data_IF_825043017556
#
_entry.id   IF_825043017556
#
_cell.length_a   1.000
_cell.length_b   1.000
_cell.length_c   1.000
_cell.angle_alpha   90.00
_cell.angle_beta   90.00
_cell.angle_gamma   90.00
#
_symmetry.space_group_name_H-M   'P 1'
#
loop_
_entity.id
_entity.type
_entity.pdbx_description
1 polymer ?
#
# COMPACT_ATOMS: atom_id res chain seq x y z
N UNK A 1 -3.95 -21.95 -22.36
CA UNK A 1 -3.82 -20.82 -21.33
C UNK A 1 -3.12 -19.52 -21.26
N UNK A 2 -2.60 -18.93 -22.70
CA UNK A 2 -2.06 -18.04 -23.47
C UNK A 2 -3.34 -16.94 -23.81
N UNK A 3 -4.32 -17.00 -23.55
CA UNK A 3 -5.34 -15.99 -24.29
C UNK A 3 -6.11 -15.71 -23.27
N UNK A 4 -6.46 -16.30 -22.28
CA UNK A 4 -7.06 -15.99 -21.00
C UNK A 4 -6.01 -14.79 -19.90
N UNK A 5 -4.70 -14.97 -20.15
CA UNK A 5 -3.90 -14.14 -19.51
C UNK A 5 -3.79 -12.75 -20.60
N UNK A 6 -3.75 -13.07 -21.63
CA UNK A 6 -4.11 -11.96 -22.59
C UNK A 6 -4.80 -11.04 -22.66
N UNK A 7 -6.32 -11.84 -22.38
CA UNK A 7 -7.84 -11.14 -21.82
C UNK A 7 -7.58 -10.29 -20.37
N UNK A 8 -7.04 -10.87 -19.31
CA UNK A 8 -7.22 -10.66 -17.95
C UNK A 8 -6.42 -9.08 -18.24
N UNK A 9 -5.05 -8.67 -18.88
CA UNK A 9 -3.78 -8.21 -18.95
C UNK A 9 -4.48 -6.56 -19.71
N UNK A 10 -5.60 -6.72 -20.69
CA UNK A 10 -5.94 -6.43 -21.54
C UNK A 10 -6.84 -5.53 -20.91
N UNK A 11 -7.34 -6.60 -19.98
CA UNK A 11 -9.01 -5.65 -19.07
C UNK A 11 -8.44 -5.12 -17.88
N UNK A 12 -7.21 -4.77 -17.23
CA UNK A 12 -6.17 -4.32 -16.56
C UNK A 12 -6.02 -3.15 -17.10
N UNK A 13 -4.93 -3.06 -18.37
CA UNK A 13 -4.91 -1.75 -19.22
C UNK A 13 -6.00 -1.41 -19.48
N UNK A 14 -6.87 -1.54 -19.92
CA UNK A 14 -8.02 -1.01 -20.51
C UNK A 14 -8.78 0.04 -18.88
N UNK A 15 -8.78 -0.87 -18.08
CA UNK A 15 -9.41 -0.01 -16.91
C UNK A 15 -8.69 0.85 -16.37
N UNK A 16 -7.22 0.58 -15.99
CA UNK A 16 -5.94 1.67 -16.24
C UNK A 16 -6.26 2.95 -17.07
N UNK A 17 -6.28 2.61 -18.37
CA UNK A 17 -6.56 3.98 -19.31
C UNK A 17 -8.01 4.34 -19.11
N UNK A 18 -8.93 3.96 -18.89
CA UNK A 18 -10.26 4.02 -18.48
C UNK A 18 -10.34 5.50 -17.62
N UNK A 19 -9.70 4.42 -16.15
CA UNK A 19 -9.54 5.84 -15.53
C UNK A 19 -9.01 7.20 -15.06
N UNK A 20 -8.01 6.29 -16.08
CA UNK A 20 -6.84 7.77 -16.69
C UNK A 20 -7.85 8.89 -17.96
N UNK A 21 -8.64 7.72 -18.34
CA UNK A 21 -9.11 8.79 -19.12
C UNK A 21 -10.46 9.25 -18.56
N UNK A 22 -11.00 8.81 -17.68
CA UNK A 22 -12.17 9.64 -16.63
C UNK A 22 -11.27 10.78 -16.03
N UNK A 23 -10.22 10.29 -15.38
CA UNK A 23 -9.32 11.52 -14.83
C UNK A 23 -8.94 13.05 -15.71
N UNK A 24 -8.35 12.53 -16.79
CA UNK A 24 -8.28 13.43 -17.81
C UNK A 24 -9.42 14.50 -18.30
N UNK A 25 -10.52 13.53 -18.64
CA UNK A 25 -11.82 14.68 -18.67
C UNK A 25 -12.50 15.11 -17.89
N UNK A 26 -12.47 14.70 -16.31
CA UNK A 26 -12.72 15.64 -15.40
C UNK A 26 -11.88 16.57 -15.44
N UNK A 27 -10.48 16.29 -15.56
CA UNK A 27 -9.82 17.62 -15.69
C UNK A 27 -10.00 18.38 -16.54
N UNK A 28 -10.23 18.19 -18.06
CA UNK A 28 -10.50 18.58 -19.12
C UNK A 28 -11.96 19.75 -19.18
N UNK A 29 -12.57 19.01 -18.63
CA UNK A 29 -14.06 20.11 -17.99
C UNK A 29 -13.53 21.22 -17.16
N UNK A 30 -12.39 21.12 -16.51
CA UNK A 30 -12.05 22.71 -15.73
C UNK A 30 -11.16 23.28 -16.24
N UNK A 31 -10.72 22.95 -17.94
CA UNK A 31 -9.82 24.41 -18.54
C UNK A 31 -10.72 24.99 -18.94
N UNK A 32 -12.13 24.37 -19.03
CA UNK A 32 -12.93 25.00 -20.11
C UNK A 32 -13.52 26.05 -19.04
N UNK A 33 -14.05 26.34 -18.42
CA UNK A 33 -14.42 27.71 -17.39
C UNK A 33 -13.84 28.64 -16.72
N UNK A 34 -12.92 28.97 -17.58
CA UNK A 34 -12.16 30.05 -16.94
C UNK A 34 -11.82 31.22 -18.67
N UNK A 35 -13.21 31.00 -19.25
CA UNK A 35 -13.02 32.38 -20.23
C UNK A 35 -14.01 33.22 -19.75
N UNK A 36 -13.58 34.58 -18.66
CA UNK A 36 -14.48 35.76 -18.56
C UNK A 36 -14.87 36.17 -17.50
N UNK A 37 -13.84 36.81 -16.97
CA UNK A 37 -13.68 38.36 -16.93
C UNK A 37 -12.83 39.25 -16.16
N UNK A 38 -12.59 40.20 -16.06
CA UNK A 38 -11.32 41.04 -15.56
C UNK A 38 -12.05 41.67 -14.53
N UNK A 39 -11.11 41.49 -13.11
CA UNK A 39 -10.75 42.44 -12.27
C UNK A 39 -12.33 42.29 -11.08
N UNK A 40 -12.66 41.61 -10.34
CA UNK A 40 -13.06 41.33 -9.47
C UNK A 40 -12.15 39.79 -8.43
N UNK A 41 -11.68 40.05 -7.31
CA UNK A 41 -10.84 39.09 -6.06
C UNK A 41 -12.71 38.66 -5.93
N UNK A 42 -12.81 37.48 -6.39
CA UNK A 42 -13.76 37.02 -5.91
C UNK A 42 -13.73 36.58 -4.56
N UNK A 43 -14.45 36.62 -3.90
CA UNK A 43 -14.32 36.57 -2.08
C UNK A 43 -15.00 34.77 -2.43
N UNK A 44 -13.79 33.91 -2.45
CA UNK A 44 -14.38 32.52 -1.42
C UNK A 44 -15.48 32.49 -0.80
N UNK A 45 -16.29 31.79 -0.88
CA UNK A 45 -18.00 31.09 -0.08
C UNK A 45 -17.29 30.54 1.33
N UNK A 46 -16.26 30.49 1.44
CA UNK A 46 -15.63 30.00 2.89
C UNK A 46 -14.47 30.84 3.39
N UNK A 47 -13.88 30.64 4.53
CA UNK A 47 -13.13 31.40 4.88
C UNK A 47 -11.69 30.44 4.87
N UNK A 48 -10.36 30.86 4.36
CA UNK A 48 -9.39 30.49 4.31
C UNK A 48 -8.39 31.08 5.78
N UNK A 49 -7.83 30.06 6.38
CA UNK A 49 -6.91 30.02 7.48
C UNK A 49 -5.97 30.87 7.52
N UNK A 50 -5.61 31.86 8.14
CA UNK A 50 -4.14 32.11 7.43
C UNK A 50 -2.83 31.11 8.00
N UNK A 51 -3.32 30.95 9.26
CA UNK A 51 -2.32 29.87 9.86
C UNK A 51 -2.03 28.55 8.36
N UNK A 52 -2.72 28.57 7.60
CA UNK A 52 -2.05 27.32 6.44
C UNK A 52 -1.79 28.07 5.24
N UNK A 53 -1.68 29.05 5.23
CA UNK A 53 -0.77 29.91 4.00
C UNK A 53 0.49 29.44 3.77
N UNK A 54 0.80 29.15 2.66
CA UNK A 54 2.06 28.59 2.34
C UNK A 54 3.05 29.59 2.97
N UNK A 55 4.18 29.24 3.33
CA UNK A 55 5.66 30.09 4.01
C UNK A 55 5.92 30.66 2.55
N UNK A 56 6.30 32.28 2.72
CA UNK A 56 6.71 33.11 2.15
C UNK A 56 7.72 32.52 1.07
N UNK A 57 8.50 31.94 1.82
CA UNK A 57 10.04 31.52 0.75
C UNK A 57 9.67 31.03 0.07
N UNK A 58 8.61 29.22 0.36
CA UNK A 58 8.43 28.97 -0.41
C UNK A 58 7.46 29.38 -1.51
N UNK A 59 6.21 30.20 -1.27
CA UNK A 59 5.47 30.95 -2.38
C UNK A 59 6.12 31.47 -3.40
N UNK A 60 7.89 32.01 -2.65
CA UNK A 60 7.96 32.64 -3.88
C UNK A 60 8.82 31.75 -5.13
N UNK A 61 9.03 30.52 -4.66
CA UNK A 61 9.73 28.99 -5.65
C UNK A 61 8.77 28.56 -6.07
N UNK A 62 7.15 28.55 -5.99
CA UNK A 62 6.23 27.95 -6.48
C UNK A 62 5.93 28.50 -8.11
N UNK A 63 6.19 27.48 -9.27
CA UNK A 63 5.70 27.94 -10.21
C UNK A 63 3.93 28.30 -10.72
N UNK A 64 3.70 29.21 -11.31
CA UNK A 64 2.26 29.08 -12.18
C UNK A 64 2.52 28.03 -13.30
N UNK A 65 1.12 27.50 -13.76
CA UNK A 65 0.90 27.07 -14.44
C UNK A 65 0.96 25.21 -14.25
N UNK A 66 0.45 24.74 -15.23
CA UNK A 66 1.07 22.97 -15.07
C UNK A 66 2.46 22.74 -15.77
N UNK A 67 2.78 21.57 -14.75
CA UNK A 67 4.07 20.94 -15.16
C UNK A 67 4.44 19.56 -15.58
N UNK A 68 5.18 19.09 -15.56
CA UNK A 68 5.35 17.34 -15.16
C UNK A 68 6.32 17.37 -13.95
N UNK A 69 6.54 16.26 -13.44
CA UNK A 69 7.55 16.30 -12.86
C UNK A 69 7.71 14.48 -12.49
N UNK A 70 8.90 13.90 -12.43
CA UNK A 70 8.97 12.62 -11.73
C UNK A 70 10.29 12.23 -11.48
N UNK A 71 10.30 11.09 -10.74
CA UNK A 71 11.63 10.13 -9.81
C UNK A 71 11.64 8.93 -10.57
N UNK A 72 12.66 8.76 -11.35
CA UNK A 72 12.74 7.22 -11.08
C UNK A 72 13.67 6.52 -9.97
N UNK A 73 13.49 5.07 -9.67
CA UNK A 73 13.55 4.33 -8.51
C UNK A 73 14.16 3.12 -9.15
N UNK A 74 15.56 3.08 -7.89
CA UNK A 74 15.76 1.25 -7.96
C UNK A 74 16.29 0.86 -6.85
N UNK A 75 15.69 0.33 -6.13
CA UNK A 75 15.79 -0.85 -4.79
C UNK A 75 15.95 -1.74 -4.77
N UNK A 76 16.77 -2.69 -3.91
CA UNK A 76 16.57 -4.10 -3.46
C UNK A 76 15.99 -4.44 -2.16
N UNK A 77 15.77 -5.77 -2.46
CA UNK A 77 14.49 -6.04 -1.16
C UNK A 77 15.29 -7.71 -1.50
N UNK A 78 15.46 -8.58 -0.33
CA UNK A 78 15.93 -9.60 -0.12
C UNK A 78 15.02 -10.59 -0.51
N UNK A 79 13.65 -10.38 -0.46
CA UNK A 79 12.53 -11.56 -1.29
C UNK A 79 12.10 -11.11 -2.34
N UNK A 80 11.74 -9.90 -3.16
CA UNK A 80 11.09 -9.56 -3.97
C UNK A 80 12.29 -9.14 -5.15
N UNK A 81 13.33 -8.61 -4.53
CA UNK A 81 14.65 -8.92 -5.80
C UNK A 81 15.03 -7.37 -6.16
N UNK A 82 15.54 -7.42 -7.06
CA UNK A 82 15.69 -5.64 -7.25
C UNK A 82 14.62 -5.04 -8.38
N UNK A 83 13.74 -3.84 -7.59
CA UNK A 83 12.72 -2.94 -8.11
C UNK A 83 13.26 -2.27 -9.01
N UNK A 84 12.73 -1.71 -9.78
CA UNK A 84 12.63 -0.92 -11.18
C UNK A 84 11.68 -0.10 -11.53
N UNK A 85 11.38 1.19 -11.49
CA UNK A 85 10.64 2.21 -11.59
C UNK A 85 10.15 3.72 -11.37
N UNK A 86 9.44 4.20 -11.47
CA UNK A 86 9.19 5.50 -11.13
C UNK A 86 7.66 5.97 -10.86
N UNK A 87 7.59 7.20 -10.33
CA UNK A 87 6.39 7.71 -9.88
C UNK A 87 6.32 9.21 -11.61
N UNK A 88 5.41 9.43 -11.72
CA UNK A 88 5.13 10.44 -12.32
C UNK A 88 3.84 11.27 -12.06
N UNK A 89 3.88 12.36 -12.07
CA UNK A 89 3.19 13.74 -11.84
C UNK A 89 2.76 15.01 -12.91
N UNK A 90 1.94 15.06 -12.97
CA UNK A 90 0.91 16.25 -13.51
C UNK A 90 0.51 17.04 -12.81
N UNK A 91 1.44 18.24 -12.51
CA UNK A 91 1.24 19.39 -11.39
C UNK A 91 0.22 20.63 -12.28
N UNK A 92 -0.86 20.91 -11.60
CA UNK A 92 -1.19 22.13 -11.93
C UNK A 92 -1.57 23.20 -10.59
N UNK A 93 -1.08 24.41 -10.93
CA UNK A 93 -0.67 25.28 -9.60
C UNK A 93 -1.69 26.23 -9.68
N UNK A 94 -2.33 26.88 -11.22
CA UNK A 94 -2.29 27.60 -11.35
C UNK A 94 -2.02 28.98 -11.58
N UNK A 95 -3.06 30.25 -11.56
CA UNK A 95 -2.38 31.40 -11.59
C UNK A 95 -2.14 32.36 -10.20
N UNK A 96 -1.01 32.73 -10.26
CA UNK A 96 -0.91 33.35 -8.92
C UNK A 96 -2.02 34.71 -8.33
N UNK A 97 -2.52 34.53 -9.21
CA UNK A 97 -3.63 35.74 -8.79
C UNK A 97 -4.81 35.29 -8.53
N UNK A 98 -4.72 33.80 -8.11
CA UNK A 98 -5.94 32.71 -7.59
C UNK A 98 -5.82 32.92 -6.28
N UNK A 99 -6.91 33.07 -5.54
CA UNK A 99 -6.77 33.14 -3.98
C UNK A 99 -6.39 32.30 -3.28
N UNK A 100 -6.84 30.98 -3.94
CA UNK A 100 -6.09 29.75 -3.15
C UNK A 100 -4.88 29.30 -3.38
N UNK A 101 -4.03 29.80 -4.72
CA UNK A 101 -2.35 29.94 -5.14
C UNK A 101 -1.71 29.79 -3.55
N UNK A 102 -2.15 30.86 -2.46
CA UNK A 102 -1.04 31.08 -1.39
C UNK A 102 -1.50 29.66 -0.48
N UNK A 103 -2.42 28.65 -0.51
CA UNK A 103 -3.15 28.10 0.28
C UNK A 103 -3.13 26.57 0.09
N UNK A 104 -3.04 26.37 -1.14
CA UNK A 104 -3.17 25.09 -1.52
C UNK A 104 -1.45 24.75 -2.19
N UNK A 105 -0.99 23.77 -2.14
CA UNK A 105 0.21 23.11 -2.86
C UNK A 105 -0.50 22.92 -4.39
N UNK A 106 -1.00 22.56 -5.15
CA UNK A 106 -1.46 22.83 -6.33
C UNK A 106 -3.27 22.37 -6.41
N UNK A 107 -3.66 23.01 -7.34
CA UNK A 107 -5.22 22.82 -8.20
C UNK A 107 -5.74 21.71 -8.37
N UNK A 108 -4.81 20.62 -8.58
CA UNK A 108 -4.74 19.61 -8.75
C UNK A 108 -3.33 19.04 -9.46
N UNK A 109 -3.67 17.27 -8.60
CA UNK A 109 -2.36 16.55 -8.89
C UNK A 109 -2.86 15.20 -9.57
N UNK A 110 -2.17 15.06 -10.68
CA UNK A 110 -2.59 13.52 -11.46
C UNK A 110 -1.24 12.63 -11.48
N UNK A 111 -1.12 11.36 -10.54
CA UNK A 111 0.03 10.93 -10.12
C UNK A 111 -0.26 9.82 -10.86
N UNK A 112 1.47 8.94 -12.02
CA UNK A 112 1.16 7.60 -11.91
C UNK A 112 2.27 6.87 -11.39
N UNK A 113 2.20 5.42 -10.89
CA UNK A 113 3.27 4.94 -10.11
C UNK A 113 3.13 3.82 -11.24
N UNK A 114 4.90 2.95 -11.73
CA UNK A 114 4.89 1.88 -12.40
C UNK A 114 6.41 1.73 -11.75
N UNK A 115 6.14 0.32 -11.25
CA UNK A 115 7.27 -1.01 -10.47
C UNK A 115 6.96 -1.91 -10.86
N UNK A 116 8.40 -2.51 -11.30
CA UNK A 116 8.44 -3.87 -11.14
C UNK A 116 9.42 -4.34 -11.10
N UNK A 117 9.65 -6.12 -10.27
CA UNK A 117 10.83 -6.65 -9.59
C UNK A 117 11.62 -7.42 -10.56
N UNK A 118 12.54 -8.17 -10.19
CA UNK A 118 13.83 -8.85 -11.04
C UNK A 118 12.79 -10.61 -11.00
N UNK A 119 12.24 -10.52 -9.58
CA UNK A 119 11.30 -11.78 -9.76
C UNK A 119 9.63 -11.82 -10.24
N UNK A 120 9.35 -10.55 -10.94
CA UNK A 120 8.21 -10.63 -11.45
C UNK A 120 7.27 -9.88 -10.75
N UNK A 121 7.19 -9.59 -9.39
CA UNK A 121 6.31 -8.78 -8.49
C UNK A 121 5.96 -7.24 -9.06
N UNK A 122 4.83 -6.76 -9.35
CA UNK A 122 4.77 -5.50 -10.15
C UNK A 122 3.84 -4.65 -8.95
N UNK A 123 3.64 -3.70 -8.87
CA UNK A 123 2.93 -2.20 -8.51
C UNK A 123 2.86 -1.40 -9.66
N UNK A 124 1.44 -0.76 -9.80
CA UNK A 124 0.75 -0.19 -11.06
C UNK A 124 -0.21 0.77 -10.14
N UNK A 125 0.11 2.26 -10.19
CA UNK A 125 -0.97 2.82 -9.36
C UNK A 125 -1.31 4.20 -10.21
N UNK A 126 -2.02 4.92 -10.25
CA UNK A 126 -3.20 6.23 -10.85
C UNK A 126 -3.43 6.87 -9.93
N UNK A 127 -3.45 8.17 -9.59
CA UNK A 127 -4.38 8.89 -9.06
C UNK A 127 -4.38 10.08 -9.00
N UNK A 128 -5.62 10.64 -8.69
CA UNK A 128 -6.11 12.02 -8.30
C UNK A 128 -6.01 12.82 -7.31
N UNK A 129 -5.66 14.27 -7.09
CA UNK A 129 -5.60 14.39 -5.50
C UNK A 129 -6.17 16.55 -6.00
N UNK A 130 -7.69 16.60 -5.36
CA UNK A 130 -8.20 17.71 -5.65
C UNK A 130 -8.34 18.96 -4.49
N UNK A 131 -7.01 19.48 -3.54
CA UNK A 131 -7.06 20.11 -2.39
C UNK A 131 -8.46 20.92 -2.26
N UNK A 132 -8.67 21.41 -2.98
CA UNK A 132 -9.95 22.47 -3.01
C UNK A 132 -11.03 22.49 -4.47
N UNK A 133 -11.80 21.16 -4.40
CA UNK A 133 -12.78 20.45 -5.31
C UNK A 133 -13.43 22.11 -5.64
N UNK A 134 -13.51 22.43 -6.85
CA UNK A 134 -14.28 23.29 -7.45
C UNK A 134 -14.08 24.79 -6.59
N UNK A 135 -12.99 25.08 -6.12
CA UNK A 135 -13.09 26.38 -5.04
C UNK A 135 -14.15 25.97 -3.67
N UNK A 136 -14.23 25.10 -3.58
CA UNK A 136 -14.86 25.01 -2.09
C UNK A 136 -13.93 24.12 -1.12
N UNK A 137 -14.28 23.92 -0.20
CA UNK A 137 -13.26 23.49 1.72
C UNK A 137 -13.17 22.16 1.41
N UNK A 138 -14.17 21.49 0.26
CA UNK A 138 -13.83 19.91 0.30
C UNK A 138 -12.58 19.45 -0.64
N UNK A 139 -11.83 18.63 -0.19
CA UNK A 139 -10.86 17.50 -0.75
C UNK A 139 -10.94 16.58 -1.20
N UNK A 140 -10.86 16.24 -2.66
CA UNK A 140 -11.12 14.62 -3.20
C UNK A 140 -10.03 14.42 -3.23
N UNK A 141 -9.82 13.05 -3.09
CA UNK A 141 -8.45 11.91 -3.75
C UNK A 141 -8.73 10.96 -4.11
N UNK A 142 -8.65 10.48 -5.07
CA UNK A 142 -9.16 9.13 -5.60
C UNK A 142 -7.37 8.53 -6.10
N UNK A 143 -7.55 7.29 -5.75
CA UNK A 143 -6.62 6.19 -6.23
C UNK A 143 -6.84 4.90 -6.95
N UNK A 144 -6.20 4.64 -7.64
CA UNK A 144 -6.58 2.93 -8.61
C UNK A 144 -5.41 2.49 -7.95
N UNK A 145 -5.26 0.96 -7.67
CA UNK A 145 -3.68 0.39 -7.81
C UNK A 145 -4.27 -1.25 -8.57
N UNK A 146 -3.20 -1.63 -9.19
CA UNK A 146 -2.50 -3.22 -8.85
C UNK A 146 -1.30 -3.50 -8.17
N UNK A 147 -1.39 -3.95 -7.46
CA UNK A 147 -0.51 -4.96 -6.89
C UNK A 147 -0.20 -6.45 -7.12
N UNK A 148 1.04 -6.93 -7.32
CA UNK A 148 1.28 -8.74 -7.75
C UNK A 148 2.24 -8.73 -6.81
N UNK A 149 2.54 -9.39 -5.86
CA UNK A 149 3.33 -10.27 -5.10
C UNK A 149 3.59 -11.51 -5.22
N UNK A 150 4.38 -12.36 -5.64
CA UNK A 150 4.63 -12.82 -6.23
C UNK A 150 5.69 -14.31 -4.06
N UNK A 151 5.82 -13.84 -3.55
CA UNK A 151 6.85 -13.89 -2.75
C UNK A 151 6.05 -13.45 -1.29
N UNK A 152 4.78 -13.20 -1.26
CA UNK A 152 4.42 -12.59 0.68
C UNK A 152 4.66 -13.25 1.35
N UNK A 153 5.71 -13.23 2.37
CA UNK A 153 5.63 -13.97 3.57
C UNK A 153 4.31 -13.68 4.69
N UNK A 154 4.11 -15.03 5.25
CA UNK A 154 3.33 -15.42 5.83
C UNK A 154 3.98 -16.11 6.92
N UNK A 155 4.01 -16.23 8.29
CA UNK A 155 4.10 -16.82 9.69
C UNK A 155 3.10 -17.40 10.63
N UNK A 156 1.91 -16.80 10.00
CA UNK A 156 0.49 -16.84 11.25
C UNK A 156 0.12 -16.25 11.66
N UNK A 157 -0.78 -16.32 12.53
CA UNK A 157 -1.42 -15.26 12.82
C UNK A 157 -1.72 -15.25 14.48
N UNK A 158 -1.89 -14.39 15.60
CA UNK A 158 -2.17 -14.76 16.67
C UNK A 158 -1.34 -14.18 17.75
N UNK A 159 -0.82 -15.08 19.26
CA UNK A 159 0.00 -15.05 19.96
C UNK A 159 1.56 -15.64 19.24
N UNK A 160 0.75 -16.96 18.71
CA UNK A 160 1.96 -17.85 18.18
C UNK A 160 3.10 -17.27 17.44
N UNK A 161 2.75 -15.92 16.74
CA UNK A 161 4.00 -15.34 15.67
C UNK A 161 4.60 -14.79 16.68
N UNK A 162 4.44 -14.20 18.05
CA UNK A 162 5.40 -13.83 19.13
C UNK A 162 6.34 -14.46 19.58
N UNK A 163 6.20 -15.77 19.50
CA UNK A 163 7.23 -16.65 19.14
C UNK A 163 8.62 -16.93 18.54
N UNK A 164 9.62 -17.22 19.14
CA UNK A 164 10.50 -17.32 17.93
C UNK A 164 10.57 -17.92 17.27
N UNK A 165 10.48 -18.21 15.32
CA UNK A 165 10.66 -19.11 14.53
C UNK A 165 11.46 -20.35 15.07
N UNK A 166 11.31 -21.45 14.51
CA UNK A 166 12.14 -22.67 14.47
C UNK A 166 12.76 -23.17 13.61
N UNK A 167 14.37 -23.63 13.53
CA UNK A 167 15.12 -23.99 12.24
C UNK A 167 13.98 -24.92 10.92
N UNK A 168 13.14 -25.55 11.30
CA UNK A 168 12.37 -26.11 10.56
C UNK A 168 11.17 -26.40 11.22
N UNK A 169 10.12 -26.02 10.48
CA UNK A 169 8.60 -25.66 10.62
C UNK A 169 7.72 -27.07 11.48
N UNK A 170 7.82 -27.59 10.74
CA UNK A 170 8.07 -29.15 11.31
C UNK A 170 8.24 -30.32 12.23
N UNK A 171 9.53 -29.41 12.96
CA UNK A 171 10.26 -30.19 13.87
C UNK A 171 10.14 -29.21 15.37
N UNK A 172 9.57 -30.03 15.74
CA UNK A 172 9.26 -29.45 17.62
C UNK A 172 10.26 -29.29 18.25
N UNK A 173 11.33 -29.91 18.36
CA UNK A 173 12.67 -29.78 18.70
C UNK A 173 14.24 -28.97 18.36
N UNK A 174 13.56 -28.10 16.85
CA UNK A 174 14.03 -26.98 16.95
C UNK A 174 14.67 -25.93 17.95
N UNK A 175 16.01 -25.25 17.80
CA UNK A 175 16.32 -24.55 18.38
C UNK A 175 15.47 -23.13 18.19
N UNK A 176 15.45 -21.85 18.75
CA UNK A 176 14.74 -21.13 18.16
C UNK A 176 15.58 -20.53 17.53
N UNK A 177 14.97 -19.51 16.79
CA UNK A 177 15.75 -18.36 16.01
C UNK A 177 15.37 -17.06 16.78
N UNK A 178 17.17 -16.53 17.25
CA UNK A 178 16.60 -14.97 18.02
C UNK A 178 17.54 -14.42 17.49
N UNK A 179 18.33 -14.67 16.29
CA UNK A 179 19.50 -13.62 15.31
C UNK A 179 19.16 -13.65 13.64
N UNK A 180 19.54 -12.83 12.82
CA UNK A 180 19.26 -12.53 11.60
C UNK A 180 20.25 -13.85 10.96
N UNK A 181 21.67 -14.39 11.75
CA UNK A 181 22.37 -15.36 11.04
C UNK A 181 21.97 -16.88 11.46
N UNK A 182 20.75 -16.88 12.05
CA UNK A 182 19.82 -18.58 12.41
C UNK A 182 18.95 -17.74 11.51
N UNK A 183 17.98 -17.15 11.34
CA UNK A 183 17.12 -17.31 10.08
C UNK A 183 17.85 -17.37 8.83
N UNK A 184 19.03 -16.61 8.62
CA UNK A 184 19.11 -17.27 7.39
C UNK A 184 19.68 -18.76 6.77
N UNK A 185 19.92 -19.33 8.10
CA UNK A 185 20.57 -20.63 8.15
C UNK A 185 19.06 -21.40 8.21
N UNK A 186 17.84 -21.13 8.63
CA UNK A 186 16.56 -21.78 8.51
C UNK A 186 16.00 -21.49 7.34
N UNK A 187 16.29 -20.11 6.29
CA UNK A 187 16.12 -19.98 5.10
C UNK A 187 16.82 -21.01 3.76
N UNK A 188 17.87 -21.41 4.37
CA UNK A 188 18.67 -22.40 3.35
C UNK A 188 18.09 -23.82 4.04
N UNK A 189 17.91 -24.10 5.41
CA UNK A 189 17.47 -25.24 5.63
C UNK A 189 16.05 -25.56 5.10
N UNK A 190 15.24 -24.99 4.55
CA UNK A 190 13.74 -24.90 4.03
C UNK A 190 14.27 -24.99 2.75
N UNK A 191 15.22 -24.13 2.08
CA UNK A 191 15.47 -24.53 0.45
C UNK A 191 16.54 -25.89 -0.13
N UNK A 192 16.30 -26.72 1.60
CA UNK A 192 17.12 -28.06 1.04
C UNK A 192 16.40 -28.99 0.37
N UNK A 193 17.25 -29.71 -0.93
CA UNK A 193 16.37 -30.40 -1.77
C UNK A 193 16.32 -32.05 -1.11
N UNK A 194 15.49 -32.57 -1.36
CA UNK A 194 15.30 -34.32 -1.17
C UNK A 194 14.70 -35.14 -1.87
N UNK A 195 15.33 -36.08 -2.32
CA UNK A 195 14.31 -36.68 -3.29
C UNK A 195 12.59 -37.36 -2.78
N UNK A 196 12.22 -37.31 -3.71
CA UNK A 196 10.62 -38.07 -3.56
C UNK A 196 9.98 -39.17 -3.15
N UNK A 197 10.31 -39.34 -2.00
CA UNK A 197 9.98 -40.64 -2.13
C UNK A 197 8.48 -41.41 -2.20
N UNK A 198 8.66 -42.36 -3.16
CA UNK A 198 7.27 -42.91 -3.91
C UNK A 198 6.64 -42.29 -5.24
N UNK A 199 7.52 -41.20 -5.81
CA UNK A 199 7.58 -40.28 -6.99
C UNK A 199 8.84 -41.35 -8.01
N UNK A 200 8.76 -40.86 -8.89
CA UNK A 200 9.68 -41.02 -10.41
C UNK A 200 11.18 -40.36 -9.68
N UNK A 201 12.08 -40.88 -10.04
CA UNK A 201 13.65 -40.50 -8.87
C UNK A 201 14.10 -39.63 -9.78
N UNK A 202 13.49 -38.89 -10.76
CA UNK A 202 13.85 -37.18 -11.15
C UNK A 202 13.00 -36.28 -10.32
N UNK A 203 12.29 -36.35 -9.36
CA UNK A 203 11.88 -35.49 -8.78
C UNK A 203 12.21 -35.14 -7.31
N UNK A 204 12.75 -33.88 -7.26
CA UNK A 204 12.54 -33.39 -5.46
C UNK A 204 11.80 -32.56 -5.17
N UNK A 205 11.89 -32.70 -3.44
CA UNK A 205 10.76 -32.12 -2.90
C UNK A 205 11.69 -30.66 -2.10
N UNK A 206 11.03 -29.36 -1.57
CA UNK A 206 11.62 -28.52 -1.06
C UNK A 206 10.43 -27.55 0.20
N UNK A 207 11.20 -26.95 0.94
CA UNK A 207 10.52 -26.45 1.84
C UNK A 207 10.37 -24.82 1.81
N UNK A 208 11.10 -24.71 0.63
CA UNK A 208 11.66 -23.08 0.48
C UNK A 208 10.35 -22.34 0.01
N UNK A 209 8.86 -22.50 0.09
CA UNK A 209 7.93 -21.89 -0.23
C UNK A 209 6.51 -21.84 1.20
N UNK A 210 7.47 -22.41 2.04
CA UNK A 210 6.48 -22.68 3.44
C UNK A 210 5.93 -21.82 3.59
N UNK A 211 6.87 -20.72 4.14
CA UNK A 211 5.96 -19.10 4.58
C UNK A 211 5.79 -18.26 3.10
N UNK A 212 5.38 -18.69 1.83
CA UNK A 212 5.41 -17.82 0.67
C UNK A 212 3.93 -17.83 0.52
N UNK A 213 3.43 -17.12 -0.40
CA UNK A 213 2.05 -17.16 -0.59
C UNK A 213 2.10 -16.05 -2.28
N UNK A 214 1.24 -16.50 -3.22
CA UNK A 214 1.59 -15.50 -4.71
C UNK A 214 0.09 -14.61 -4.10
N UNK A 215 -0.02 -13.27 -4.27
CA UNK A 215 -0.92 -12.55 -4.01
C UNK A 215 -0.92 -11.45 -5.14
N UNK A 216 -2.30 -11.33 -5.64
CA UNK A 216 -2.72 -10.26 -6.64
C UNK A 216 -3.71 -9.26 -6.01
N UNK A 217 -3.54 -7.86 -5.72
CA UNK A 217 -4.51 -7.06 -5.40
C UNK A 217 -5.16 -5.81 -6.21
N UNK A 218 -6.59 -5.47 -6.76
CA UNK A 218 -6.66 -4.20 -7.48
C UNK A 218 -7.84 -3.85 -7.10
N UNK A 219 -7.94 -2.48 -6.92
CA UNK A 219 -8.92 -2.10 -6.36
C UNK A 219 -8.91 -0.18 -6.92
N UNK A 220 -9.41 0.20 -6.20
CA UNK A 220 -9.41 1.69 -5.88
C UNK A 220 -10.03 2.78 -4.35
N UNK A 221 -9.75 3.67 -4.16
CA UNK A 221 -9.95 4.55 -3.17
C UNK A 221 -10.32 5.65 -3.26
N UNK A 222 -11.33 5.93 -2.68
CA UNK A 222 -11.91 7.59 -2.61
C UNK A 222 -12.22 7.68 -1.67
N UNK A 223 -11.53 9.01 -1.44
CA UNK A 223 -11.75 10.20 0.13
C UNK A 223 -12.41 11.50 -0.45
N UNK A 224 -13.29 11.39 0.43
CA UNK A 224 -13.30 13.61 0.16
C UNK A 224 -13.43 13.94 1.94
N UNK A 225 -12.56 15.03 1.95
CA UNK A 225 -12.55 15.32 3.22
C UNK A 225 -12.71 17.10 3.43
N UNK A 226 -12.88 17.66 4.42
CA UNK A 226 -13.09 19.15 4.77
C UNK A 226 -12.39 19.36 6.16
N UNK A 227 -11.74 20.51 6.17
CA UNK A 227 -11.51 21.65 7.55
C UNK A 227 -12.37 21.95 7.74
N UNK A 228 -12.46 22.17 9.29
CA UNK A 228 -13.35 23.04 9.85
C UNK A 228 -12.70 23.82 11.42
N UNK A 229 -13.06 25.21 11.58
CA UNK A 229 -12.25 25.56 12.09
C UNK A 229 -11.03 25.53 12.35
N UNK A 230 -10.45 25.55 11.20
CA UNK A 230 -9.41 26.06 10.80
C UNK A 230 -8.54 24.38 11.74
N UNK A 231 -8.68 23.75 12.62
CA UNK A 231 -7.72 22.61 12.69
C UNK A 231 -8.14 20.98 12.56
N UNK A 232 -9.78 21.01 12.76
CA UNK A 232 -10.57 19.93 12.52
C UNK A 232 -10.74 19.58 10.88
N UNK A 233 -10.90 18.46 10.43
CA UNK A 233 -10.99 17.74 9.65
C UNK A 233 -11.80 16.34 9.56
N UNK A 234 -13.10 16.85 9.20
CA UNK A 234 -13.68 14.94 8.79
C UNK A 234 -13.48 14.76 7.40
N UNK A 235 -13.39 13.35 7.05
CA UNK A 235 -13.31 12.43 5.92
C UNK A 235 -13.74 11.60 5.83
N UNK A 236 -14.48 11.10 4.69
CA UNK A 236 -15.65 10.63 4.28
C UNK A 236 -14.80 9.79 3.37
N UNK A 237 -14.66 7.97 3.46
CA UNK A 237 -14.13 7.30 2.33
C UNK A 237 -14.66 5.91 1.83
N UNK A 238 -14.37 5.30 0.60
CA UNK A 238 -14.31 4.19 0.53
C UNK A 238 -13.67 3.37 -0.71
N UNK A 239 -13.05 2.65 -0.26
CA UNK A 239 -12.07 1.49 -0.81
C UNK A 239 -12.76 0.38 -1.29
N UNK A 240 -12.24 -0.03 -2.62
CA UNK A 240 -13.28 -1.33 -3.36
C UNK A 240 -11.60 -1.81 -3.99
N UNK A 241 -11.76 -3.13 -3.20
CA UNK A 241 -10.63 -4.00 -3.82
C UNK A 241 -11.17 -5.39 -3.91
N UNK A 242 -10.18 -5.98 -4.72
CA UNK A 242 -10.37 -7.93 -4.82
C UNK A 242 -8.48 -8.09 -5.00
N UNK A 243 -8.88 -8.78 -3.53
CA UNK A 243 -7.42 -9.57 -3.31
C UNK A 243 -7.52 -11.14 -3.79
N UNK A 244 -6.81 -11.77 -4.73
CA UNK A 244 -6.40 -12.95 -5.07
C UNK A 244 -5.29 -13.73 -4.42
N UNK A 245 -5.28 -14.76 -3.57
CA UNK A 245 -4.71 -15.90 -2.77
C UNK A 245 -4.18 -16.62 -3.68
N UNK A 246 -3.00 -17.28 -3.89
CA UNK A 246 -2.42 -18.55 -4.49
C UNK A 246 -1.54 -19.17 -3.90
N UNK A 247 -1.76 -20.37 -3.14
CA UNK A 247 -0.73 -20.95 -2.30
C UNK A 247 0.71 -21.67 -3.28
N UNK A 248 0.85 -21.90 -2.60
CA UNK A 248 2.40 -23.29 -3.49
C UNK A 248 2.71 -24.80 -3.06
N UNK A 249 1.01 -25.09 -2.52
CA UNK A 249 1.10 -26.30 -2.27
C UNK A 249 1.05 -27.31 -3.12
N UNK A 250 1.84 -28.36 -3.20
CA UNK A 250 2.07 -29.05 -4.56
C UNK A 250 2.23 -29.04 -5.78
N UNK A 251 2.83 -27.70 -6.18
CA UNK A 251 3.40 -27.01 -7.36
C UNK A 251 4.43 -27.71 -7.59
N UNK A 252 4.77 -27.95 -8.70
CA UNK A 252 5.56 -27.90 -9.69
C UNK A 252 6.18 -27.36 -10.49
N UNK A 253 7.64 -26.99 -10.36
CA UNK A 253 8.47 -26.11 -10.94
C UNK A 253 9.74 -26.66 -11.33
N UNK A 254 10.28 -26.45 -12.72
CA UNK A 254 11.41 -26.46 -13.26
C UNK A 254 12.67 -25.60 -13.02
N UNK A 255 13.29 -26.00 -12.09
CA UNK A 255 14.65 -25.48 -11.69
C UNK A 255 15.70 -25.38 -12.78
N UNK A 256 15.78 -23.72 -13.31
CA UNK A 256 16.84 -23.71 -14.38
C UNK A 256 18.10 -23.94 -14.14
N UNK A 257 18.42 -23.95 -12.39
CA UNK A 257 20.23 -23.91 -11.89
C UNK A 257 19.73 -25.18 -11.28
N UNK A 258 20.52 -25.63 -11.29
CA UNK A 258 21.64 -26.81 -10.05
C UNK A 258 21.65 -25.90 -8.88
N UNK A 259 21.09 -26.39 -8.16
CA UNK A 259 21.38 -25.61 -6.44
C UNK A 259 22.73 -25.49 -6.37
N UNK A 260 23.08 -24.03 -6.22
CA UNK A 260 24.54 -24.16 -5.63
C UNK A 260 25.54 -25.20 -6.83
N UNK A 261 25.46 -25.19 -7.91
CA UNK A 261 26.75 -26.01 -8.67
C UNK A 261 26.72 -27.40 -8.19
N UNK A 262 26.10 -27.97 -7.03
CA UNK A 262 26.35 -29.45 -6.59
C UNK A 262 25.79 -30.11 -7.84
N UNK A 263 26.70 -30.68 -8.55
CA UNK A 263 26.23 -31.95 -9.29
C UNK A 263 25.78 -33.11 -8.95
N UNK A 264 25.39 -32.84 -7.19
CA UNK A 264 24.51 -34.30 -7.14
C UNK A 264 23.59 -34.34 -6.99
N UNK A 265 22.57 -32.97 -7.37
CA UNK A 265 21.46 -32.91 -7.59
C UNK A 265 21.13 -32.18 -8.97
N UNK A 266 20.89 -32.58 -10.37
CA UNK A 266 20.78 -32.56 -11.81
C UNK A 266 19.18 -31.35 -11.90
N UNK A 267 19.50 -30.49 -12.56
CA UNK A 267 18.10 -29.77 -12.52
C UNK A 267 16.64 -30.62 -13.12
N UNK A 268 16.16 -30.74 -12.35
CA UNK A 268 15.09 -31.54 -12.93
C UNK A 268 13.44 -30.55 -12.30
N UNK A 269 12.48 -31.57 -12.31
CA UNK A 269 11.29 -31.20 -11.64
C UNK A 269 11.48 -30.69 -9.96
N UNK A 270 11.25 -29.95 -9.48
CA UNK A 270 11.20 -29.57 -7.95
C UNK A 270 9.74 -29.34 -7.99
N UNK A 271 9.36 -30.17 -6.79
CA UNK A 271 7.74 -30.14 -6.19
C UNK A 271 7.60 -29.30 -5.06
N UNK A 272 6.98 -28.58 -4.68
CA UNK A 272 6.94 -27.39 -3.59
C UNK A 272 5.49 -27.39 -3.09
N UNK A 273 5.04 -27.99 -2.18
CA UNK A 273 6.09 -28.66 -0.57
C UNK A 273 5.83 -30.05 -1.31
N UNK A 274 6.27 -31.07 -0.60
CA UNK A 274 5.74 -32.58 -1.12
C UNK A 274 3.90 -32.42 -0.77
N UNK A 275 3.71 -34.02 -1.41
CA UNK A 275 1.86 -33.62 -1.73
C UNK A 275 1.38 -33.67 -0.48
N UNK A 276 2.09 -34.05 0.58
CA UNK A 276 1.31 -34.35 2.20
C UNK A 276 1.64 -32.85 2.85
N UNK A 277 2.63 -32.27 2.45
CA UNK A 277 3.27 -30.97 3.13
C UNK A 277 2.50 -29.93 2.71
N UNK A 278 1.24 -28.98 3.58
CA UNK A 278 1.45 -27.47 3.26
C UNK A 278 1.90 -26.39 3.05
N UNK A 279 1.94 -25.73 3.03
CA UNK A 279 2.13 -23.97 3.29
C UNK A 279 1.77 -23.75 4.90
N UNK A 280 2.38 -22.75 5.44
CA UNK A 280 1.55 -22.25 6.78
C UNK A 280 0.69 -21.75 6.59
N UNK A 281 0.06 -21.39 5.43
CA UNK A 281 -0.83 -20.53 5.00
C UNK A 281 -2.17 -21.40 4.89
N UNK A 282 -1.94 -22.52 4.62
CA UNK A 282 -2.86 -23.46 4.19
C UNK A 282 -3.02 -24.63 5.66
N UNK A 283 -2.12 -24.76 6.57
CA UNK A 283 -2.04 -25.42 7.92
C UNK A 283 -3.12 -24.57 8.50
N UNK A 284 -2.77 -23.10 8.67
CA UNK A 284 -4.06 -22.38 9.32
C UNK A 284 -5.20 -22.28 8.97
N UNK A 285 -5.38 -22.70 7.72
CA UNK A 285 -6.51 -22.53 7.22
C UNK A 285 -7.41 -23.66 7.41
N UNK A 286 -6.68 -25.09 7.51
CA UNK A 286 -7.20 -26.22 7.95
C UNK A 286 -7.39 -26.15 8.99
N UNK A 287 -6.53 -25.61 9.86
CA UNK A 287 -6.65 -25.28 11.51
C UNK A 287 -8.31 -24.29 11.71
N UNK A 288 -8.42 -23.75 11.01
CA UNK A 288 -9.71 -22.56 11.02
C UNK A 288 -9.30 -21.17 11.52
N UNK A 289 -7.90 -20.69 12.14
CA UNK A 289 -7.42 -20.05 12.06
C UNK A 289 -7.07 -18.50 11.78
N UNK A 290 -7.84 -18.75 9.97
CA UNK A 290 -7.99 -17.55 9.00
C UNK A 290 -9.01 -17.72 8.28
N UNK A 291 -9.25 -16.10 7.85
CA UNK A 291 -10.68 -16.17 7.10
C UNK A 291 -9.91 -15.42 5.65
N UNK A 292 -10.66 -15.49 4.46
CA UNK A 292 -10.20 -15.32 3.08
C UNK A 292 -9.06 -15.82 2.38
N UNK A 293 -8.47 -17.29 2.85
CA UNK A 293 -7.31 -17.71 2.53
C UNK A 293 -7.15 -17.83 0.65
N UNK A 294 -8.29 -17.98 -0.03
CA UNK A 294 -8.50 -17.83 -1.51
C UNK A 294 -8.35 -15.92 -2.37
N UNK A 295 -8.49 -15.28 -1.12
CA UNK A 295 -8.89 -13.95 -1.50
C UNK A 295 -10.31 -13.50 -1.15
N UNK A 296 -10.24 -12.53 -2.08
CA UNK A 296 -12.29 -12.29 -1.84
C UNK A 296 -12.33 -10.84 -2.58
N UNK A 297 -13.57 -10.05 -2.38
CA UNK A 297 -13.62 -8.58 -2.29
C UNK A 297 -13.68 -7.98 -1.13
N UNK A 298 -13.13 -7.01 -0.45
CA UNK A 298 -13.28 -5.96 0.28
C UNK A 298 -13.48 -4.67 -0.11
N UNK A 299 -15.14 -4.64 0.60
CA UNK A 299 -15.13 -3.08 0.41
C UNK A 299 -15.49 -2.69 1.87
N UNK A 300 -14.45 -0.87 1.92
CA UNK A 300 -14.48 -0.69 3.04
C UNK A 300 -14.89 0.60 2.97
N UNK A 301 -16.42 0.85 3.84
CA UNK A 301 -16.69 2.16 4.25
C UNK A 301 -15.60 3.23 5.39
N UNK A 302 -14.79 4.05 5.03
CA UNK A 302 -14.19 4.88 5.84
C UNK A 302 -14.76 5.76 6.45
N UNK A 303 -14.70 6.63 8.21
CA UNK A 303 -14.82 7.56 8.08
C UNK A 303 -13.90 7.84 9.29
N UNK A 304 -13.33 9.76 9.42
CA UNK A 304 -12.96 9.56 10.69
C UNK A 304 -12.75 11.45 10.69
N UNK A 305 -12.23 11.58 12.04
CA UNK A 305 -12.00 13.04 12.36
C UNK A 305 -11.04 13.11 12.81
N UNK A 306 -9.80 13.68 12.40
CA UNK A 306 -8.26 14.87 12.73
C UNK A 306 -8.97 16.00 13.50
N UNK A 307 -7.84 16.49 14.50
CA UNK A 307 -7.43 17.78 14.91
C UNK A 307 -6.08 17.54 14.54
N UNK A 308 -5.70 19.07 13.60
CA UNK A 308 -4.21 18.97 12.94
C UNK A 308 -3.75 20.61 13.45
N UNK A 309 -2.80 20.37 14.56
CA UNK A 309 -2.19 22.31 14.76
C UNK A 309 -0.63 22.54 14.05
N UNK A 310 -0.06 21.18 13.52
CA UNK A 310 0.74 21.23 12.75
C UNK A 310 1.12 22.61 12.30
N UNK A 311 2.24 23.16 12.24
CA UNK A 311 2.68 24.44 11.61
C UNK A 311 2.98 24.46 10.33
N UNK A 312 3.65 23.05 9.66
CA UNK A 312 3.85 22.41 8.43
C UNK A 312 3.66 20.91 7.92
N UNK A 313 2.79 20.76 7.46
CA UNK A 313 2.02 19.27 6.96
C UNK A 313 3.50 18.15 6.85
N UNK A 314 4.21 18.23 5.79
CA UNK A 314 5.22 17.78 5.31
C UNK A 314 6.63 17.36 6.33
N UNK A 315 6.79 18.33 6.99
CA UNK A 315 7.94 18.77 7.91
C UNK A 315 7.64 19.55 9.30
N UNK A 316 7.08 19.31 10.21
CA UNK A 316 6.26 19.99 10.97
C UNK A 316 7.24 19.89 12.09
N UNK A 317 7.52 21.40 12.83
CA UNK A 317 8.49 21.61 13.92
C UNK A 317 7.71 21.50 15.11
N UNK A 318 6.62 21.77 15.35
CA UNK A 318 5.44 22.22 16.40
C UNK A 318 3.72 21.56 16.02
N UNK A 319 3.18 21.30 17.17
CA UNK A 319 1.89 21.31 17.03
C UNK A 319 1.71 19.70 17.21
N UNK A 320 0.43 19.36 17.22
CA UNK A 320 -0.11 17.84 17.42
C UNK A 320 -1.23 18.10 15.83
N UNK A 321 -0.95 16.58 15.53
CA UNK A 321 -1.69 16.03 15.05
C UNK A 321 -2.29 14.50 15.35
N UNK A 322 -4.04 14.49 15.64
CA UNK A 322 -4.58 13.21 16.47
C UNK A 322 -5.84 13.49 15.28
N UNK A 323 -6.16 12.07 14.94
CA UNK A 323 -7.15 11.61 14.71
C UNK A 323 -8.10 9.77 15.14
N UNK A 324 -9.20 10.48 14.69
CA UNK A 324 -9.59 8.78 15.26
C UNK A 324 -10.50 8.69 14.05
N UNK A 325 -10.10 7.28 13.37
CA UNK A 325 -11.07 6.50 12.05
C UNK A 325 -11.51 5.14 12.55
N UNK A 326 -12.98 5.68 11.80
CA UNK A 326 -14.06 3.94 11.36
C UNK A 326 -13.53 3.38 10.62
N UNK A 327 -13.82 1.99 10.42
CA UNK A 327 -13.33 1.35 8.98
C UNK A 327 -14.60 0.39 9.02
N UNK A 328 -15.38 0.18 8.36
CA UNK A 328 -16.46 -0.95 7.89
C UNK A 328 -16.38 -1.65 6.96
N UNK A 329 -16.18 -3.04 6.59
CA UNK A 329 -16.51 -4.29 5.79
C UNK A 329 -18.12 -4.78 5.98
N UNK A 330 -18.33 -4.75 5.00
CA UNK A 330 -20.15 -5.50 4.70
C UNK A 330 -20.32 -6.52 4.02
N UNK A 331 -21.11 -7.55 3.88
CA UNK A 331 -21.49 -7.97 2.84
C UNK A 331 -22.57 -7.28 2.48
N UNK A 332 -23.22 -6.62 3.61
CA UNK A 332 -24.32 -6.04 2.36
C UNK A 332 -24.21 -5.07 1.29
N UNK A 333 -22.71 -4.63 1.36
CA UNK A 333 -22.01 -3.69 0.54
C UNK A 333 -21.54 -4.89 -1.16
N UNK A 334 -21.38 -6.01 -0.69
CA UNK A 334 -20.56 -6.17 -1.67
C UNK A 334 -19.21 -7.02 -1.21
N UNK A 335 -18.89 -7.06 0.14
CA UNK A 335 -17.95 -7.35 0.40
C UNK A 335 -18.06 -8.85 0.91
N UNK A 336 -16.81 -9.92 0.71
CA UNK A 336 -16.86 -11.33 1.14
C UNK A 336 -16.55 -11.02 2.19
N UNK A 337 -15.98 -10.45 3.15
CA UNK A 337 -16.03 -10.09 4.76
C UNK A 337 -16.88 -9.20 5.26
N UNK A 338 -17.41 -9.31 6.61
CA UNK A 338 -17.84 -8.48 7.80
C UNK A 338 -17.31 -7.80 9.03
N UNK A 339 -16.22 -7.26 9.01
CA UNK A 339 -15.13 -6.33 9.89
C UNK A 339 -15.39 -5.27 10.30
N UNK A 340 -15.34 -4.47 11.18
CA UNK A 340 -14.44 -3.02 11.68
C UNK A 340 -13.50 -2.98 12.48
N UNK A 341 -12.77 -1.73 11.99
CA UNK A 341 -11.07 -1.24 12.50
C UNK A 341 -11.76 0.07 13.03
N UNK A 342 -10.88 -0.09 14.24
CA UNK A 342 -11.35 1.79 14.92
C UNK A 342 -9.91 1.84 14.83
N UNK A 343 -9.43 2.86 14.73
CA UNK A 343 -7.72 3.18 14.76
C UNK A 343 -7.88 4.81 15.88
N UNK A 344 -7.39 4.99 16.30
CA UNK A 344 -6.55 5.96 17.43
C UNK A 344 -5.61 6.32 16.92
N UNK A 345 -4.73 7.41 16.60
CA UNK A 345 -3.58 7.78 15.98
C UNK A 345 -3.38 9.55 16.51
N UNK A 346 -1.92 9.33 17.37
CA UNK A 346 -1.85 11.07 17.54
C UNK A 346 0.05 11.29 17.55
N UNK A 347 0.32 12.37 17.17
CA UNK A 347 1.34 12.70 17.08
C UNK A 347 1.68 14.18 17.51
N UNK A 348 2.69 14.54 18.42
CA UNK A 348 3.21 15.94 18.62
C UNK A 348 4.64 15.65 18.41
N UNK A 349 4.43 17.26 18.24
CA UNK A 349 6.18 17.84 17.79
C UNK A 349 6.35 18.90 18.32
N UNK A 350 7.52 19.28 19.24
CA UNK A 350 7.77 20.22 19.93
C UNK A 350 9.42 20.96 19.75
N UNK A 351 9.97 21.60 19.35
CA UNK A 351 10.86 22.24 19.55
C UNK A 351 11.81 22.21 20.49
N UNK A 352 12.58 21.81 21.00
CA UNK A 352 13.63 21.48 22.15
C UNK A 352 14.31 22.13 22.15
N UNK A 353 14.56 23.36 23.57
CA UNK A 353 15.85 24.73 23.65
C UNK A 353 16.04 24.86 22.64
N UNK A 354 14.93 25.73 22.22
CA UNK A 354 15.30 26.98 20.67
C UNK A 354 15.92 27.73 20.73
N UNK A 355 16.67 28.11 22.21
CA UNK A 355 17.68 29.08 21.99
C UNK A 355 19.29 28.58 21.95
N UNK A 356 19.29 26.93 22.07
CA UNK A 356 20.49 26.42 22.19
C UNK A 356 20.49 25.66 20.51
N UNK A 357 19.57 24.82 19.93
CA UNK A 357 19.63 24.31 19.22
C UNK A 357 18.48 25.12 17.91
N UNK A 358 18.66 25.21 17.13
CA UNK A 358 17.45 25.67 15.82
C UNK A 358 16.71 25.10 15.41
N UNK A 359 16.72 23.28 15.14
CA UNK A 359 16.28 22.40 14.62
C UNK A 359 15.87 21.33 15.49
N UNK A 360 16.14 21.32 16.60
CA UNK A 360 16.04 19.81 17.34
C UNK A 360 14.54 19.45 18.05
N UNK A 361 14.06 18.44 17.18
CA UNK A 361 12.60 18.68 16.80
C UNK A 361 12.29 17.18 17.84
N UNK A 362 11.57 16.98 19.22
CA UNK A 362 11.09 16.16 19.99
C UNK A 362 9.63 15.60 19.06
N UNK A 363 9.76 14.61 18.64
CA UNK A 363 8.37 13.75 17.94
C UNK A 363 8.21 12.94 18.53
N UNK A 364 6.83 12.52 19.08
CA UNK A 364 6.27 11.38 19.84
C UNK A 364 5.18 11.10 19.01
N UNK A 365 4.90 9.73 19.06
CA UNK A 365 3.45 8.80 17.87
C UNK A 365 3.12 7.95 18.57
N UNK A 366 1.80 7.75 19.20
CA UNK A 366 1.06 6.56 19.65
C UNK A 366 0.00 6.31 19.28
N UNK A 367 -0.41 4.97 18.77
CA UNK A 367 -1.30 4.51 17.64
C UNK A 367 -1.85 3.47 18.68
N UNK A 368 -3.08 3.34 18.48
CA UNK A 368 -3.90 2.07 18.92
C UNK A 368 -4.89 1.62 17.92
N UNK A 369 -5.30 0.80 17.44
CA UNK A 369 -6.06 -0.25 16.48
C UNK A 369 -6.79 -1.29 16.99
N UNK A 370 -8.24 -1.26 16.82
CA UNK A 370 -8.73 -2.62 17.28
C UNK A 370 -9.30 -3.27 16.39
N UNK A 371 -9.58 -4.16 15.94
CA UNK A 371 -10.29 -4.57 14.59
C UNK A 371 -11.23 -6.12 15.37
N UNK A 372 -12.31 -6.17 14.88
CA UNK A 372 -13.01 -7.06 14.98
C UNK A 372 -13.86 -7.84 13.86
N UNK A 373 -14.58 -9.02 13.87
CA UNK A 373 -15.68 -9.72 12.84
C UNK A 373 -14.69 -10.80 12.21
N UNK A 374 -15.43 -10.36 10.89
CA UNK A 374 -14.65 -12.18 10.03
C UNK A 374 -13.70 -10.81 9.56
N UNK A 375 -12.25 -11.51 10.07
CA UNK A 375 -11.41 -10.56 9.34
C UNK A 375 -10.32 -11.47 7.89
N UNK A 376 -10.53 -11.48 6.97
CA UNK A 376 -9.21 -11.85 5.91
C UNK A 376 -7.65 -11.54 6.48
N UNK A 377 -7.13 -13.12 6.53
CA UNK A 377 -5.90 -12.59 7.27
C UNK A 377 -4.82 -11.41 6.46
N UNK A 378 -4.62 -11.14 5.49
CA UNK A 378 -4.39 -10.35 4.80
C UNK A 378 -4.47 -8.61 5.43
N UNK A 379 -5.66 -8.56 6.15
CA UNK A 379 -5.90 -6.93 6.52
C UNK A 379 -5.39 -7.00 8.04
N UNK A 380 -4.98 -8.44 8.68
CA UNK A 380 -4.03 -8.14 10.06
C UNK A 380 -2.25 -7.08 9.70
N UNK A 381 -2.24 -6.88 8.90
CA UNK A 381 -1.06 -6.00 8.22
C UNK A 381 -1.10 -5.13 8.71
N UNK A 382 -2.32 -4.23 8.85
CA UNK A 382 -2.93 -3.05 8.78
C UNK A 382 -2.94 -2.86 10.99
N UNK A 383 -2.14 -3.41 11.25
CA UNK A 383 -2.61 -3.23 12.84
C UNK A 383 -1.75 -2.92 13.55
#
# INVERSE_FOLDING_TARGET
>A
MPIILKEIFLRIILSLFLSVYIALSFAGQFVYAEETHPDTKSKLPFHLDESRKIDPEELKSKREGSFITGLPSVSSDPVTGIWYGGSGYYIENGKKSNSLFAYSPYVYRISADIYQSSVGAKYYGAGIDLPYFKESPYRINFYSFYDRNLRRQYYGVGESTLKPLSYHPRNDDSQPIVTNAEFDKREEALSYRRPSRGRDASSYVTDQKYNEFDSENTGFALTVDRTFWGAFRFALGADIYRMIVRTYDGKVFKSKDPYFGDTMFPAVNVILPTPNAKTKLTEDKESEKINGYSGGYTNLFKTGIAYDTRDFEPNPRKGIFAEINFIKSSRAWGSDFNFQRELVHAKIFYLVLPRIFSELIFAGRVALTRITGTIPFYEYRHI
#
